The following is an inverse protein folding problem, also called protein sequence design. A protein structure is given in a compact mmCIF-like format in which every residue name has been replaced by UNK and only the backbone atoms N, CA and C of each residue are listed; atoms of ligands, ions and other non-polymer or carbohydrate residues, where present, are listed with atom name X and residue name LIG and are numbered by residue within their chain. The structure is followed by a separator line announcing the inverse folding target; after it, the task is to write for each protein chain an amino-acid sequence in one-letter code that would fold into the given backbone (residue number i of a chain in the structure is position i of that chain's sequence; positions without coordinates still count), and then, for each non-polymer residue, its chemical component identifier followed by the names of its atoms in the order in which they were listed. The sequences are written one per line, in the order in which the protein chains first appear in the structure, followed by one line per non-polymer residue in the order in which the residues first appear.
data_IF_270883201860
#
_entry.id   IF_270883201860
#
_cell.length_a   1.000
_cell.length_b   1.000
_cell.length_c   1.000
_cell.angle_alpha   90.00
_cell.angle_beta   90.00
_cell.angle_gamma   90.00
#
_symmetry.space_group_name_H-M   'P 1'
#
loop_
_entity.id
_entity.type
_entity.pdbx_description
1 polymer ?
#
# COMPACT_ATOMS: atom_id res chain seq x y z
N UNK A 1 -10.18 12.52 10.59
CA UNK A 1 -9.40 11.73 10.30
C UNK A 1 -8.01 12.19 9.47
N UNK A 2 -6.77 11.89 10.30
CA UNK A 2 -5.49 11.81 9.62
C UNK A 2 -5.57 10.50 8.64
N UNK A 3 -5.14 10.87 7.83
CA UNK A 3 -4.50 10.10 6.50
C UNK A 3 -3.23 9.78 7.19
N UNK A 4 -2.62 8.28 6.89
CA UNK A 4 -1.21 7.87 7.04
C UNK A 4 -0.18 8.42 6.23
N UNK A 5 0.94 9.09 6.77
CA UNK A 5 1.65 10.06 6.17
C UNK A 5 2.64 8.85 5.82
N UNK A 6 2.81 9.07 4.38
CA UNK A 6 3.49 7.76 3.46
C UNK A 6 5.05 8.66 2.93
N UNK A 7 5.07 9.94 3.37
CA UNK A 7 6.23 10.66 2.68
C UNK A 7 7.58 10.09 3.63
N UNK A 8 7.70 9.40 4.41
CA UNK A 8 8.74 8.50 4.83
C UNK A 8 8.83 7.17 4.38
N UNK A 9 7.99 6.59 3.89
CA UNK A 9 8.89 5.26 3.31
C UNK A 9 8.83 5.45 1.92
N UNK A 10 10.39 4.33 1.82
CA UNK A 10 11.01 5.10 0.26
C UNK A 10 10.50 4.49 -0.66
N UNK A 11 9.31 3.33 -0.85
CA UNK A 11 8.77 3.02 -1.85
C UNK A 11 8.03 4.07 -2.69
N UNK A 12 7.70 4.73 -1.71
CA UNK A 12 6.02 5.48 -2.10
C UNK A 12 6.56 7.27 -2.46
N UNK A 13 5.72 8.09 -3.24
CA UNK A 13 6.24 9.50 -3.70
C UNK A 13 5.06 9.90 -4.08
N UNK A 14 5.09 11.02 -3.52
CA UNK A 14 3.82 12.04 -3.61
C UNK A 14 4.01 13.14 -4.36
N UNK A 15 3.41 13.05 -6.02
CA UNK A 15 3.68 14.15 -6.74
C UNK A 15 2.99 15.21 -6.88
N UNK A 16 3.16 16.49 -6.77
CA UNK A 16 1.85 17.92 -7.20
C UNK A 16 1.37 17.60 -8.22
N UNK A 17 -0.15 17.56 -8.44
CA UNK A 17 -0.86 17.48 -9.49
C UNK A 17 -0.52 16.12 -10.52
N UNK A 18 0.10 15.19 -10.04
CA UNK A 18 0.05 14.05 -10.60
C UNK A 18 -1.05 13.12 -9.78
N UNK A 19 -1.96 12.49 -10.27
CA UNK A 19 -3.44 11.66 -9.89
C UNK A 19 -3.58 12.14 -8.22
N UNK A 20 -3.42 14.17 -8.66
CA UNK A 20 -4.54 14.63 -7.48
C UNK A 20 -3.61 14.76 -6.08
N UNK A 21 -2.21 14.21 -6.32
CA UNK A 21 -1.26 14.21 -5.61
C UNK A 21 -1.67 12.86 -4.40
N UNK A 22 -2.42 12.25 -4.51
CA UNK A 22 -1.85 10.78 -4.19
C UNK A 22 -0.95 10.12 -3.89
N UNK A 23 -0.70 9.13 -3.01
CA UNK A 23 0.48 8.31 -2.88
C UNK A 23 0.49 7.41 -3.56
N UNK A 24 1.65 7.08 -4.65
CA UNK A 24 1.86 6.68 -5.68
C UNK A 24 3.27 5.57 -5.15
N UNK A 25 3.02 4.18 -5.63
CA UNK A 25 4.35 3.30 -5.79
C UNK A 25 5.18 4.12 -6.37
N UNK A 26 6.10 4.19 -5.90
CA UNK A 26 7.45 4.99 -7.04
C UNK A 26 7.58 4.41 -8.03
N UNK A 27 8.40 4.92 -8.92
CA UNK A 27 8.17 4.96 -10.00
C UNK A 27 7.00 4.64 -11.21
N UNK A 28 5.81 4.86 -10.58
CA UNK A 28 4.37 3.97 -11.29
C UNK A 28 3.52 4.86 -11.12
N UNK A 29 2.23 4.67 -11.73
CA UNK A 29 1.14 5.60 -11.63
C UNK A 29 0.02 5.02 -10.64
N UNK A 30 0.42 3.79 -10.33
CA UNK A 30 -0.67 2.74 -8.78
C UNK A 30 -0.67 3.64 -7.90
N UNK A 31 -1.53 3.64 -7.48
CA UNK A 31 -1.66 4.26 -5.72
C UNK A 31 -1.48 3.23 -4.56
N UNK A 32 -0.77 4.00 -3.73
CA UNK A 32 -0.59 2.93 -2.82
C UNK A 32 -1.81 2.19 -2.24
N UNK A 33 -3.04 3.53 -2.21
CA UNK A 33 -4.60 2.87 -1.90
C UNK A 33 -4.80 1.18 -2.42
N UNK A 34 -4.66 0.90 -3.72
CA UNK A 34 -5.10 -0.12 -4.28
C UNK A 34 -4.62 -0.68 -4.09
N UNK A 35 -3.33 -0.79 -3.47
CA UNK A 35 -2.50 -2.20 -2.88
C UNK A 35 -3.01 -2.64 -2.01
N UNK A 36 -3.35 -1.56 -0.85
CA UNK A 36 -3.35 -1.67 0.77
C UNK A 36 -5.10 -2.14 0.28
N UNK A 37 -5.74 -1.68 -0.59
CA UNK A 37 -7.08 -1.59 -0.23
C UNK A 37 -7.50 -3.17 -0.84
N UNK A 38 -6.84 -3.49 -1.76
CA UNK A 38 -6.95 -5.15 -2.78
C UNK A 38 -6.35 -5.84 -1.51
N UNK A 39 -5.89 -6.15 -0.89
CA UNK A 39 -5.26 -6.49 0.38
C UNK A 39 -6.39 -6.94 1.25
N UNK A 40 -6.91 -5.60 1.74
CA UNK A 40 -8.00 -5.96 2.92
C UNK A 40 -9.17 -6.57 2.57
N UNK A 41 -9.31 -5.84 0.99
CA UNK A 41 -10.57 -6.91 0.52
C UNK A 41 -10.31 -8.56 0.43
N UNK A 42 -9.19 -9.12 0.34
CA UNK A 42 -8.99 -10.28 0.33
C UNK A 42 -8.48 -11.16 1.66
N UNK A 43 -8.44 -9.84 2.52
CA UNK A 43 -8.03 -10.66 4.17
C UNK A 43 -9.54 -10.70 4.81
N UNK A 44 -10.59 -9.79 3.99
CA UNK A 44 -12.32 -9.80 4.47
C UNK A 44 -13.05 -10.99 3.65
N UNK A 45 -12.49 -11.92 2.72
CA UNK A 45 -12.65 -12.44 2.20
C UNK A 45 -12.45 -13.89 2.54
N UNK A 46 -11.34 -13.90 3.52
CA UNK A 46 -11.23 -15.19 4.59
C UNK A 46 -9.73 -15.68 4.18
N UNK A 47 -9.07 -14.63 3.38
CA UNK A 47 -7.69 -15.29 2.60
C UNK A 47 -6.17 -14.85 4.23
N UNK A 48 -5.53 -15.61 4.29
CA UNK A 48 -4.73 -15.58 5.18
C UNK A 48 -3.57 -14.28 4.34
N UNK A 49 -2.56 -13.60 5.13
CA UNK A 49 -1.85 -12.90 4.69
C UNK A 49 -1.12 -13.31 3.85
N UNK A 50 -0.59 -14.17 3.32
CA UNK A 50 0.51 -14.42 2.37
C UNK A 50 -0.60 -14.79 0.93
N UNK A 51 -1.85 -15.37 1.34
CA UNK A 51 -2.59 -15.38 0.16
C UNK A 51 -3.03 -14.31 -0.06
N UNK A 52 -3.25 -13.53 0.36
CA UNK A 52 -3.59 -11.66 0.23
C UNK A 52 -2.86 -10.88 -0.25
N UNK A 53 -1.96 -11.31 -0.01
CA UNK A 53 -0.35 -10.47 -0.43
C UNK A 53 -0.43 -11.49 -1.96
N UNK A 54 -0.46 -12.94 -2.53
CA UNK A 54 -0.18 -13.27 -3.43
C UNK A 54 -1.41 -12.97 -4.63
N UNK A 55 -2.49 -12.64 -3.93
CA UNK A 55 -3.46 -11.93 -4.89
C UNK A 55 -3.28 -10.87 -4.91
N UNK A 56 -2.76 -10.01 -4.17
CA UNK A 56 -2.90 -8.39 -4.67
C UNK A 56 -1.68 -8.08 -5.84
N UNK A 57 -0.38 -9.01 -5.28
CA UNK A 57 0.85 -9.29 -6.24
C UNK A 57 -0.26 -9.85 -8.03
N UNK A 58 -1.12 -10.78 -8.32
CA UNK A 58 -1.65 -10.91 -9.29
C UNK A 58 -2.26 -9.82 -10.05
N UNK A 59 -2.98 -8.72 -9.11
CA UNK A 59 -3.86 -8.16 -9.20
C UNK A 59 -2.84 -6.74 -10.14
N UNK A 60 -1.40 -6.64 -9.72
CA UNK A 60 -0.31 -5.59 -10.81
C UNK A 60 0.73 -6.32 -10.29
N UNK A 61 0.85 -6.60 -11.66
CA UNK A 61 2.34 -7.98 -12.38
C UNK A 61 3.32 -7.16 -11.53
N UNK A 62 3.14 -6.19 -12.43
CA UNK A 62 4.23 -4.64 -11.99
C UNK A 62 5.15 -4.86 -10.76
N UNK A 63 4.43 -5.18 -9.75
CA UNK A 63 4.54 -5.05 -8.56
C UNK A 63 4.99 -6.09 -7.61
N UNK A 64 6.52 -6.11 -6.94
CA UNK A 64 7.11 -7.43 -6.60
C UNK A 64 6.01 -7.42 -5.47
N UNK A 65 6.70 -8.94 -4.89
CA UNK A 65 5.84 -9.16 -3.32
C UNK A 65 6.83 -8.57 -2.63
N UNK A 66 8.03 -7.98 -2.54
CA UNK A 66 8.57 -7.66 -1.52
C UNK A 66 8.15 -5.93 -1.52
N UNK A 67 7.66 -5.37 -2.39
CA UNK A 67 7.58 -4.07 -2.15
C UNK A 67 5.87 -3.96 -1.52
N UNK A 68 5.38 -4.58 -2.11
CA UNK A 68 3.94 -4.77 -1.24
C UNK A 68 3.86 -5.59 0.32
N UNK A 69 4.66 -6.17 0.90
CA UNK A 69 5.31 -6.44 2.09
C UNK A 69 5.91 -5.32 2.62
N UNK A 70 6.56 -4.50 1.83
CA UNK A 70 6.92 -3.36 2.79
C UNK A 70 6.23 -2.31 2.64
N UNK A 71 4.85 -2.19 1.63
CA UNK A 71 4.27 -1.18 1.97
C UNK A 71 3.48 -1.48 3.58
N UNK A 72 2.64 -2.68 3.25
CA UNK A 72 1.66 -3.03 4.15
C UNK A 72 2.55 -3.50 5.56
N UNK A 73 4.09 -3.25 5.73
CA UNK A 73 4.85 -3.54 7.11
C UNK A 73 4.64 -1.57 7.37
N UNK A 74 5.23 -1.15 6.62
CA UNK A 74 5.07 0.39 6.47
C UNK A 74 3.89 1.23 7.21
N UNK A 75 2.58 0.27 6.95
CA UNK A 75 0.73 1.13 6.56
C UNK A 75 1.20 0.30 8.66
N UNK A 76 1.47 -0.98 8.80
CA UNK A 76 1.18 -1.57 10.32
C UNK A 76 1.84 -0.70 11.38
N UNK A 77 3.07 -0.28 11.00
CA UNK A 77 4.04 0.31 12.15
C UNK A 77 3.82 1.68 12.26
N UNK A 78 3.14 2.37 11.38
CA UNK A 78 2.66 4.12 11.00
C UNK A 78 0.92 3.63 11.60
N UNK A 79 0.42 2.99 11.22
CA UNK A 79 -1.31 3.41 12.36
C UNK A 79 -0.86 2.94 13.83
N UNK A 80 -0.12 1.94 13.99
CA UNK A 80 0.24 1.77 15.37
C UNK A 80 0.44 3.05 16.32
N UNK A 81 1.73 3.83 15.49
CA UNK A 81 2.33 5.29 15.97
C UNK A 81 0.84 6.34 15.96
N UNK A 82 0.40 6.15 14.93
CA UNK A 82 -1.07 7.22 15.00
C UNK A 82 -1.90 6.97 16.22
N UNK A 83 -2.10 6.05 16.66
CA UNK A 83 -3.33 5.93 17.67
C UNK A 83 -2.54 6.30 19.08
N UNK A 84 -3.72 7.32 19.36
CA UNK A 84 -3.65 8.03 21.00
C UNK A 84 -3.02 7.08 21.60
#
# INVERSE_FOLDING_TARGET
MASLDWSECPLVEVIPGKVSGAPLLKNTRLPVDAITGNYDAFRDEGLSPDAAIAETRDCYPEVGLDAIRAILAYRATHQFQARP
#
